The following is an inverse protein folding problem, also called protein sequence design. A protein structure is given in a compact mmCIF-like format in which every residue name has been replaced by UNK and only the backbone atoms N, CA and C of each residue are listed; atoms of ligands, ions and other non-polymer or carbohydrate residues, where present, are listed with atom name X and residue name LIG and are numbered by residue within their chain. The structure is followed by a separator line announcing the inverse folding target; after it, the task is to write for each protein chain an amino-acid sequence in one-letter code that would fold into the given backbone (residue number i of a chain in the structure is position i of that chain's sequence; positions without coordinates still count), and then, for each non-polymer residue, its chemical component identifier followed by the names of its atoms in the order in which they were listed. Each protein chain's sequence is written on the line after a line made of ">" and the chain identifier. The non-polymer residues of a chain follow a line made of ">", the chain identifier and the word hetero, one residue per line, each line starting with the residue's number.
data_IF_615474226974
#
_entry.id   IF_615474226974
#
_cell.length_a   1.000
_cell.length_b   1.000
_cell.length_c   1.000
_cell.angle_alpha   90.00
_cell.angle_beta   90.00
_cell.angle_gamma   90.00
#
_symmetry.space_group_name_H-M   'P 1'
#
loop_
_entity.id
_entity.type
_entity.pdbx_description
1 polymer ?
#
# COMPACT_ATOMS: atom_id res chain seq x y z
N UNK A 1 -68.98 -32.26 48.65
CA UNK A 1 -67.62 -31.95 49.09
C UNK A 1 -66.70 -32.35 47.13
N UNK A 2 -66.51 -31.53 46.53
CA UNK A 2 -65.68 -31.94 45.46
C UNK A 2 -64.20 -31.64 45.80
N UNK A 3 -63.02 -31.81 45.90
CA UNK A 3 -61.84 -32.11 45.92
C UNK A 3 -61.20 -31.39 44.73
N UNK A 4 -60.81 -29.98 44.64
CA UNK A 4 -60.04 -29.39 43.84
C UNK A 4 -58.35 -29.76 43.83
N UNK A 5 -58.23 -30.49 42.85
CA UNK A 5 -56.46 -31.15 42.64
C UNK A 5 -55.95 -29.70 42.10
N UNK A 6 -55.01 -28.82 42.87
CA UNK A 6 -54.00 -28.31 42.10
C UNK A 6 -52.65 -28.53 41.72
N UNK A 7 -52.77 -28.40 40.41
CA UNK A 7 -51.42 -28.86 39.87
C UNK A 7 -50.56 -27.41 39.45
N UNK A 8 -49.30 -27.80 40.02
CA UNK A 8 -48.83 -26.54 40.17
C UNK A 8 -47.81 -27.10 38.74
N UNK A 9 -48.02 -25.93 37.93
CA UNK A 9 -47.02 -26.27 36.21
C UNK A 9 -46.17 -25.95 36.81
N UNK A 10 -44.83 -26.18 37.17
CA UNK A 10 -43.46 -25.84 37.20
C UNK A 10 -42.83 -25.18 35.54
N UNK A 11 -42.70 -24.74 35.25
CA UNK A 11 -42.35 -23.96 33.76
C UNK A 11 -41.13 -23.82 34.02
N UNK A 12 -39.70 -24.73 33.72
CA UNK A 12 -38.38 -24.89 33.70
C UNK A 12 -38.36 -23.87 32.61
N UNK A 13 -38.36 -22.53 33.17
CA UNK A 13 -37.41 -21.65 31.86
C UNK A 13 -35.63 -22.09 32.12
N UNK A 14 -35.75 -23.09 30.77
CA UNK A 14 -34.71 -23.03 29.96
C UNK A 14 -33.86 -21.80 29.61
N UNK A 15 -33.45 -21.05 29.90
CA UNK A 15 -32.43 -19.62 30.03
C UNK A 15 -31.50 -20.40 29.24
N UNK A 16 -31.18 -20.62 27.66
CA UNK A 16 -30.12 -20.89 26.70
C UNK A 16 -29.35 -19.74 27.15
N UNK A 17 -28.26 -19.31 27.84
CA UNK A 17 -27.38 -18.63 27.46
C UNK A 17 -26.73 -18.69 26.10
N UNK A 18 -27.16 -18.13 25.13
CA UNK A 18 -26.28 -18.29 24.03
C UNK A 18 -25.66 -17.17 23.93
N UNK A 19 -24.35 -17.79 24.73
CA UNK A 19 -23.18 -16.88 24.83
C UNK A 19 -22.64 -16.98 23.01
N UNK A 20 -21.94 -16.01 22.40
CA UNK A 20 -21.64 -15.47 21.18
C UNK A 20 -20.30 -16.08 21.30
N UNK A 21 -20.28 -17.30 20.05
CA UNK A 21 -18.68 -17.47 20.40
C UNK A 21 -17.63 -17.00 19.92
N UNK A 22 -16.77 -17.15 21.05
CA UNK A 22 -15.36 -16.48 21.05
C UNK A 22 -14.04 -16.91 20.92
N UNK A 23 -12.92 -16.14 20.19
CA UNK A 23 -11.67 -16.69 20.04
C UNK A 23 -10.94 -16.52 21.48
N UNK A 24 -9.70 -16.87 21.60
CA UNK A 24 -8.92 -16.62 23.16
C UNK A 24 -7.80 -16.24 22.28
N UNK A 25 -7.04 -15.13 22.60
CA UNK A 25 -5.35 -15.16 22.89
C UNK A 25 -4.99 -15.09 24.10
N UNK A 26 -3.91 -15.78 24.06
CA UNK A 26 -3.52 -15.97 25.49
C UNK A 26 -1.68 -16.10 25.33
N UNK A 27 -1.34 -16.08 26.58
CA UNK A 27 0.08 -15.94 26.79
C UNK A 27 0.76 -15.57 27.56
N UNK A 28 2.26 -15.42 27.80
CA UNK A 28 3.20 -14.59 28.28
C UNK A 28 3.97 -13.78 27.45
N UNK A 29 4.28 -12.81 27.97
CA UNK A 29 4.87 -11.60 27.69
C UNK A 29 6.37 -11.55 28.86
N UNK A 30 7.41 -12.00 28.64
CA UNK A 30 8.78 -12.09 29.76
C UNK A 30 9.33 -10.60 29.67
N UNK A 31 9.81 -10.37 31.10
CA UNK A 31 10.43 -9.15 31.24
C UNK A 31 9.69 -7.25 30.52
N UNK A 32 8.56 -7.78 30.52
CA UNK A 32 7.31 -6.80 29.93
C UNK A 32 6.42 -6.06 31.62
N UNK A 33 7.27 -6.23 32.95
CA UNK A 33 6.43 -5.63 34.02
C UNK A 33 5.91 -4.38 33.74
N UNK A 34 4.84 -4.10 34.13
CA UNK A 34 4.54 -2.58 34.00
C UNK A 34 4.07 -1.86 32.51
N UNK A 35 4.28 -2.87 31.52
CA UNK A 35 4.01 -2.26 30.17
C UNK A 35 2.69 -2.92 30.34
N UNK A 36 1.88 -1.80 29.18
CA UNK A 36 0.52 -2.26 28.43
C UNK A 36 1.05 -2.74 27.14
N UNK A 37 0.17 -4.08 27.32
CA UNK A 37 -0.07 -4.86 26.06
C UNK A 37 -1.53 -4.63 25.23
N UNK A 38 -1.79 -4.45 24.32
CA UNK A 38 -2.64 -4.09 23.26
C UNK A 38 -3.34 -5.00 22.16
N UNK A 39 -4.26 -5.51 22.26
CA UNK A 39 -4.76 -6.72 21.39
C UNK A 39 -5.55 -5.47 20.24
N UNK A 40 -5.48 -5.63 18.90
CA UNK A 40 -5.65 -4.69 18.19
C UNK A 40 -5.97 -5.60 16.81
N UNK A 41 -6.95 -5.07 15.93
CA UNK A 41 -7.58 -5.48 14.69
C UNK A 41 -6.83 -5.14 13.54
N UNK A 42 -6.47 -5.62 12.46
CA UNK A 42 -5.77 -4.72 11.50
C UNK A 42 -6.50 -5.01 10.31
N UNK A 43 -7.99 -4.09 10.51
CA UNK A 43 -8.76 -3.87 9.34
C UNK A 43 -8.34 -3.57 7.85
N UNK A 44 -8.76 -3.32 6.81
CA UNK A 44 -8.95 -2.95 5.41
C UNK A 44 -8.51 -1.51 5.54
N UNK A 45 -9.16 -0.34 6.80
CA UNK A 45 -9.32 0.59 6.85
C UNK A 45 -8.48 1.43 7.93
N UNK A 46 -7.73 0.22 8.68
CA UNK A 46 -6.56 0.45 9.37
C UNK A 46 -6.63 -0.59 10.97
N UNK A 47 -5.83 0.47 11.73
CA UNK A 47 -5.61 -0.49 13.01
C UNK A 47 -6.71 0.20 14.00
N UNK A 48 -7.60 -0.57 14.72
CA UNK A 48 -8.74 -0.83 15.98
C UNK A 48 -8.11 -1.57 17.26
N UNK A 49 -7.81 -0.90 17.85
CA UNK A 49 -7.64 -0.77 19.31
C UNK A 49 -9.12 -1.80 19.88
N UNK A 50 -8.86 -3.05 20.18
CA UNK A 50 -10.03 -3.64 20.98
C UNK A 50 -10.07 -4.37 22.27
N UNK A 51 -8.61 -4.27 22.78
CA UNK A 51 -8.73 -4.41 24.18
C UNK A 51 -7.31 -4.24 25.11
N UNK A 52 -6.82 -4.33 26.43
CA UNK A 52 -5.79 -3.78 26.73
C UNK A 52 -5.59 -4.19 27.98
N UNK A 53 -4.43 -4.91 28.67
CA UNK A 53 -4.11 -5.05 29.51
C UNK A 53 -2.71 -4.62 30.11
N UNK A 54 -2.65 -4.08 31.41
CA UNK A 54 -1.10 -3.90 32.50
C UNK A 54 -0.41 -5.50 32.61
N UNK A 55 0.78 -5.41 31.86
CA UNK A 55 1.34 -6.70 32.82
C UNK A 55 2.22 -7.09 33.46
N UNK A 56 1.64 -7.77 34.34
CA UNK A 56 2.36 -8.22 35.86
C UNK A 56 3.89 -8.84 35.78
N UNK A 57 4.67 -9.17 36.58
CA UNK A 57 6.25 -9.43 36.97
C UNK A 57 5.47 -11.06 36.26
N UNK A 58 4.74 -11.61 35.86
CA UNK A 58 4.82 -12.51 35.65
C UNK A 58 4.16 -12.76 33.52
N UNK A 59 4.30 -11.51 33.17
CA UNK A 59 3.92 -11.14 31.94
C UNK A 59 2.76 -12.06 31.50
N UNK A 60 1.66 -12.54 32.19
CA UNK A 60 0.78 -13.34 31.97
C UNK A 60 -0.71 -12.31 31.23
N UNK A 61 -1.12 -12.76 29.92
CA UNK A 61 -1.89 -12.38 29.53
C UNK A 61 -3.32 -13.22 28.59
N UNK A 62 -4.38 -12.51 28.90
CA UNK A 62 -6.33 -13.49 28.48
C UNK A 62 -6.96 -12.37 27.95
N UNK A 63 -7.14 -12.62 26.45
CA UNK A 63 -8.29 -11.56 25.97
C UNK A 63 -8.92 -12.18 25.31
N UNK A 64 -10.30 -11.88 25.33
CA UNK A 64 -11.24 -13.06 24.39
C UNK A 64 -12.63 -11.88 24.09
N UNK A 65 -12.36 -12.53 22.27
CA UNK A 65 -13.15 -11.34 21.77
C UNK A 65 -14.33 -12.28 21.02
N UNK A 66 -15.43 -11.83 20.16
CA UNK A 66 -15.95 -12.40 19.41
C UNK A 66 -15.46 -13.15 17.93
N UNK A 67 -15.63 -14.03 18.17
CA UNK A 67 -15.09 -14.65 16.77
C UNK A 67 -15.12 -14.27 15.64
N UNK A 68 -14.68 -13.93 14.56
CA UNK A 68 -14.82 -13.39 13.15
C UNK A 68 -15.65 -14.43 12.27
N UNK A 69 -16.56 -14.11 11.06
CA UNK A 69 -17.46 -14.69 10.28
C UNK A 69 -16.50 -15.55 9.22
N UNK A 70 -15.20 -14.80 9.17
CA UNK A 70 -13.92 -15.19 8.16
C UNK A 70 -12.57 -14.53 8.42
N UNK A 71 -11.47 -15.40 7.91
CA UNK A 71 -10.63 -15.14 8.32
C UNK A 71 -9.83 -13.86 8.68
N UNK A 72 -9.51 -13.48 9.90
CA UNK A 72 -9.41 -11.62 10.08
C UNK A 72 -8.12 -11.54 10.84
N UNK A 73 -7.19 -10.39 10.86
CA UNK A 73 -5.97 -10.13 10.86
C UNK A 73 -5.85 -9.60 12.30
N UNK A 74 -5.06 -9.71 13.64
CA UNK A 74 -5.12 -9.47 14.57
C UNK A 74 -3.25 -8.79 14.86
N UNK A 75 -3.42 -7.74 15.56
CA UNK A 75 -1.54 -8.15 16.62
C UNK A 75 -1.24 -7.63 17.63
N UNK A 76 -0.99 -8.17 18.60
CA UNK A 76 -0.54 -7.86 19.98
C UNK A 76 0.60 -6.95 19.86
N UNK A 77 0.46 -5.36 20.39
CA UNK A 77 1.15 -4.73 20.84
C UNK A 77 2.05 -3.96 22.02
N UNK A 78 3.19 -3.83 22.06
CA UNK A 78 3.25 -3.49 23.13
C UNK A 78 4.77 -2.25 22.47
N UNK A 79 4.41 -1.28 22.64
CA UNK A 79 4.94 0.40 22.53
C UNK A 79 5.03 0.17 20.89
N UNK A 80 6.50 0.33 20.57
CA UNK A 80 6.12 -0.19 18.72
C UNK A 80 6.74 -1.60 18.82
N UNK A 81 6.84 -2.71 19.37
CA UNK A 81 7.36 -4.11 19.16
C UNK A 81 5.66 -4.47 18.74
N UNK A 82 5.71 -5.30 17.60
CA UNK A 82 4.41 -5.75 17.31
C UNK A 82 4.14 -7.81 16.89
N UNK A 83 3.58 -8.32 16.99
CA UNK A 83 3.16 -9.75 16.92
C UNK A 83 2.15 -9.54 15.87
N UNK A 84 2.02 -9.98 14.82
CA UNK A 84 1.26 -10.45 13.81
C UNK A 84 0.72 -11.77 13.90
N UNK A 85 -0.43 -12.32 13.95
CA UNK A 85 -1.42 -13.14 13.89
C UNK A 85 -2.97 -13.17 13.14
N UNK A 86 -3.44 -14.07 12.83
CA UNK A 86 -4.64 -14.11 12.41
C UNK A 86 -5.44 -15.39 13.24
N UNK A 87 -7.09 -15.30 13.04
CA UNK A 87 -8.08 -15.89 13.77
C UNK A 87 -9.02 -16.78 13.05
N UNK A 88 -9.46 -17.59 12.22
CA UNK A 88 -10.47 -17.98 11.35
C UNK A 88 -11.63 -18.39 11.77
N UNK A 89 -12.00 -19.06 13.66
CA UNK A 89 -12.97 -18.74 14.12
C UNK A 89 -13.14 -19.30 15.76
N UNK A 90 -13.54 -20.14 16.24
CA UNK A 90 -13.25 -19.79 17.88
C UNK A 90 -11.84 -20.36 19.00
N UNK A 91 -10.88 -20.64 17.86
CA UNK A 91 -9.76 -20.89 18.32
C UNK A 91 -9.18 -20.36 19.19
N UNK A 92 -8.15 -20.64 20.40
CA UNK A 92 -7.17 -20.33 21.18
C UNK A 92 -5.66 -19.86 21.06
N UNK A 93 -5.19 -18.72 19.96
CA UNK A 93 -3.81 -18.63 20.12
C UNK A 93 -2.86 -18.37 21.14
N UNK A 94 -1.75 -19.23 21.42
CA UNK A 94 -0.95 -19.39 22.06
C UNK A 94 -0.06 -18.20 21.91
N UNK A 95 0.61 -17.40 22.75
CA UNK A 95 1.34 -16.36 22.34
C UNK A 95 2.55 -16.32 23.15
N UNK A 96 3.37 -16.57 23.19
CA UNK A 96 5.05 -16.47 24.58
C UNK A 96 5.96 -15.24 23.41
N UNK A 97 6.77 -14.52 24.47
CA UNK A 97 7.36 -13.81 23.61
C UNK A 97 8.93 -12.85 24.45
N UNK A 98 9.66 -12.94 24.64
CA UNK A 98 10.48 -11.75 25.37
C UNK A 98 10.53 -10.55 24.88
N UNK A 99 9.91 -9.61 26.25
CA UNK A 99 9.84 -8.30 25.88
C UNK A 99 11.48 -7.45 24.52
N UNK A 100 11.89 -7.67 24.92
CA UNK A 100 13.65 -7.36 24.33
C UNK A 100 13.65 -7.57 22.89
N UNK A 101 12.93 -8.97 22.57
CA UNK A 101 12.91 -9.48 21.07
C UNK A 101 11.54 -9.84 20.62
N UNK A 102 10.52 -9.13 21.59
CA UNK A 102 8.76 -9.37 21.12
C UNK A 102 8.69 -9.57 19.63
N UNK A 103 8.81 -9.03 18.51
CA UNK A 103 8.39 -9.21 16.82
C UNK A 103 9.10 -10.21 16.87
N UNK A 104 10.45 -10.47 17.44
CA UNK A 104 11.30 -11.81 16.18
C UNK A 104 11.59 -12.82 17.39
N UNK A 105 11.37 -13.16 18.29
CA UNK A 105 11.49 -14.49 19.03
C UNK A 105 10.39 -14.69 20.12
N UNK A 106 9.09 -14.66 19.27
CA UNK A 106 8.58 -14.99 19.81
C UNK A 106 7.62 -16.67 19.57
N UNK A 107 6.87 -17.65 20.49
CA UNK A 107 6.38 -18.39 19.91
C UNK A 107 4.92 -18.40 19.89
N UNK A 108 4.03 -19.27 18.70
CA UNK A 108 2.74 -19.37 18.83
C UNK A 108 1.95 -20.56 18.17
N UNK A 109 1.17 -20.74 18.87
CA UNK A 109 0.78 -22.49 19.38
C UNK A 109 -0.60 -21.99 18.90
N UNK A 110 -1.84 -22.93 18.82
CA UNK A 110 -3.21 -23.22 18.18
C UNK A 110 -3.72 -22.67 17.38
N UNK A 111 -3.09 -22.23 16.46
CA UNK A 111 -3.37 -21.86 14.87
C UNK A 111 -1.96 -21.89 13.77
N UNK A 112 -2.07 -22.84 12.87
CA UNK A 112 -1.69 -23.02 11.73
C UNK A 112 -1.43 -22.03 10.65
N UNK A 113 -2.22 -20.95 10.34
CA UNK A 113 -1.69 -19.89 9.95
C UNK A 113 -1.36 -18.73 10.56
N UNK A 114 -1.44 -18.67 12.02
CA UNK A 114 -0.53 -17.45 12.72
C UNK A 114 0.95 -18.05 12.82
N UNK A 115 0.68 -19.22 12.98
CA UNK A 115 2.64 -19.94 12.66
C UNK A 115 3.38 -19.48 11.31
N UNK A 116 2.53 -20.10 10.28
CA UNK A 116 3.37 -19.62 9.18
C UNK A 116 3.07 -18.15 8.91
N UNK A 117 1.93 -17.18 9.24
CA UNK A 117 2.10 -15.84 9.26
C UNK A 117 3.83 -15.52 10.23
N UNK A 118 4.07 -15.98 11.49
CA UNK A 118 5.25 -16.05 12.30
C UNK A 118 6.78 -15.79 10.89
N UNK A 119 6.50 -17.36 10.51
CA UNK A 119 7.61 -17.44 9.29
C UNK A 119 7.41 -16.44 8.12
N UNK A 120 6.78 -16.09 7.78
CA UNK A 120 6.47 -14.74 6.54
C UNK A 120 7.17 -13.59 7.29
N UNK A 121 6.31 -13.35 8.41
CA UNK A 121 7.38 -12.15 8.90
C UNK A 121 8.99 -11.78 9.50
N UNK A 122 9.37 -13.66 9.52
CA UNK A 122 10.83 -13.28 9.94
C UNK A 122 11.44 -13.54 8.35
N UNK A 123 10.81 -14.39 7.45
CA UNK A 123 11.45 -13.88 6.24
C UNK A 123 11.55 -12.57 6.06
N UNK A 124 10.56 -11.82 5.99
CA UNK A 124 10.73 -10.56 5.81
C UNK A 124 11.33 -9.55 6.46
N UNK A 125 11.46 -9.49 7.49
CA UNK A 125 12.51 -8.94 8.65
C UNK A 125 14.00 -9.33 7.49
N UNK A 126 14.05 -10.46 7.52
CA UNK A 126 15.39 -11.55 6.50
C UNK A 126 15.89 -10.32 5.52
N UNK A 127 15.24 -10.65 4.73
CA UNK A 127 14.86 -9.77 3.46
C UNK A 127 15.55 -8.17 3.79
N UNK A 128 14.54 -7.71 4.33
CA UNK A 128 14.83 -6.35 5.06
C UNK A 128 16.54 -5.94 5.05
N UNK A 129 16.94 -6.99 6.14
CA UNK A 129 18.12 -6.92 6.48
C UNK A 129 19.22 -6.82 5.52
N UNK A 130 18.99 -7.83 4.48
CA UNK A 130 20.11 -7.81 3.21
C UNK A 130 19.64 -6.93 2.53
N UNK A 131 18.86 -6.54 2.33
CA UNK A 131 18.22 -5.32 1.41
C UNK A 131 19.11 -3.92 2.39
N UNK A 132 19.16 -3.65 3.38
CA UNK A 132 20.08 -2.50 3.97
C UNK A 132 21.47 -3.04 4.02
N UNK A 133 21.94 -3.74 4.21
CA UNK A 133 23.01 -4.29 3.75
C UNK A 133 23.83 -3.75 2.26
N UNK A 134 23.33 -4.19 1.62
CA UNK A 134 23.58 -3.89 -0.03
C UNK A 134 23.29 -2.08 -0.20
N UNK A 135 22.15 -1.57 0.52
CA UNK A 135 22.00 0.22 0.50
C UNK A 135 23.20 0.62 1.12
N UNK A 136 23.76 -0.26 2.53
CA UNK A 136 24.78 0.32 2.86
C UNK A 136 25.94 0.12 2.20
N UNK A 137 26.59 -0.46 1.34
CA UNK A 137 27.64 -0.91 0.72
C UNK A 137 27.73 -0.05 -0.32
N UNK A 138 26.47 0.16 -0.78
CA UNK A 138 26.44 1.18 -1.86
C UNK A 138 26.49 2.70 -1.53
N UNK A 139 26.20 2.50 -0.55
CA UNK A 139 26.02 4.16 0.10
C UNK A 139 27.97 4.29 0.23
N UNK A 140 28.76 3.48 0.84
CA UNK A 140 29.87 3.21 0.84
C UNK A 140 30.80 2.98 -0.25
N UNK A 141 30.12 3.37 -1.32
CA UNK A 141 30.98 2.91 -2.49
C UNK A 141 31.88 1.71 -2.63
N UNK A 142 31.45 0.58 -1.67
CA UNK A 142 31.99 -0.98 -2.23
C UNK A 142 31.13 -1.64 -2.82
N UNK A 143 29.87 -1.26 -3.47
CA UNK A 143 29.34 -2.07 -4.48
C UNK A 143 28.88 -0.66 -6.15
N UNK A 144 29.22 -1.33 -7.07
CA UNK A 144 28.83 -0.64 -8.35
C UNK A 144 27.27 -0.60 -8.66
N UNK A 145 26.78 0.50 -9.12
CA UNK A 145 25.24 0.27 -9.29
C UNK A 145 24.66 -0.77 -10.03
N UNK A 146 25.27 -1.55 -11.17
CA UNK A 146 25.06 -2.58 -11.44
C UNK A 146 24.96 -4.21 -10.86
N UNK A 147 25.62 -3.95 -9.87
CA UNK A 147 26.02 -4.92 -9.33
C UNK A 147 25.09 -4.89 -7.78
N UNK A 148 24.69 -3.78 -7.25
CA UNK A 148 23.65 -3.41 -6.13
C UNK A 148 22.41 -4.05 -6.82
N UNK A 149 21.74 -3.21 -8.12
CA UNK A 149 20.63 -3.75 -9.04
C UNK A 149 20.61 -5.17 -9.07
N UNK A 150 21.62 -6.09 -9.28
CA UNK A 150 21.21 -7.37 -10.08
C UNK A 150 21.60 -7.90 -8.76
N UNK A 151 21.73 -7.98 -7.64
CA UNK A 151 21.64 -8.26 -6.26
C UNK A 151 20.59 -8.32 -5.59
N UNK A 152 19.91 -6.99 -5.45
CA UNK A 152 18.63 -6.64 -5.41
C UNK A 152 17.64 -7.45 -5.80
N UNK A 153 17.56 -8.15 -7.08
CA UNK A 153 16.94 -8.91 -7.82
C UNK A 153 16.89 -9.70 -7.90
N UNK A 154 17.95 -10.11 -7.77
CA UNK A 154 18.25 -11.82 -6.73
C UNK A 154 17.34 -12.28 -5.72
N UNK A 155 17.64 -11.08 -4.93
CA UNK A 155 17.23 -11.23 -3.25
C UNK A 155 15.36 -11.43 -3.21
N UNK A 156 14.91 -10.46 -3.84
CA UNK A 156 13.30 -10.21 -4.03
C UNK A 156 12.73 -11.27 -5.00
N UNK A 157 13.74 -11.89 -6.15
CA UNK A 157 13.34 -13.06 -6.86
C UNK A 157 13.23 -14.48 -6.33
N UNK A 158 14.15 -14.68 -5.49
CA UNK A 158 14.11 -15.72 -4.37
C UNK A 158 13.18 -15.49 -3.41
N UNK A 159 13.30 -14.36 -2.93
CA UNK A 159 12.05 -14.42 -1.50
C UNK A 159 10.62 -14.17 -2.27
N UNK A 160 10.42 -13.89 -3.71
CA UNK A 160 8.77 -14.15 -4.27
C UNK A 160 8.64 -15.34 -4.87
N UNK A 161 9.75 -16.42 -5.11
CA UNK A 161 9.75 -17.71 -5.38
C UNK A 161 9.22 -18.69 -4.59
N UNK A 162 9.84 -18.39 -3.38
CA UNK A 162 9.68 -19.62 -1.93
C UNK A 162 8.21 -18.93 -1.32
N UNK A 163 7.76 -17.69 -0.93
CA UNK A 163 6.88 -17.29 -0.65
C UNK A 163 5.48 -17.62 -1.36
N UNK A 164 6.05 -17.32 -3.10
CA UNK A 164 4.89 -18.44 -3.85
C UNK A 164 4.25 -19.46 -4.14
N UNK A 165 5.52 -20.45 -3.88
CA UNK A 165 5.22 -21.94 -3.76
C UNK A 165 4.78 -22.12 -2.85
N UNK A 166 5.80 -21.85 -1.57
CA UNK A 166 5.38 -22.72 -0.07
C UNK A 166 4.02 -21.94 1.08
N UNK A 167 3.31 -21.12 0.44
CA UNK A 167 2.51 -20.12 0.98
C UNK A 167 1.57 -19.58 -0.11
N UNK A 168 1.43 -18.97 -0.54
CA UNK A 168 0.32 -18.74 -1.80
C UNK A 168 -0.74 -20.06 -2.75
N UNK A 169 0.50 -20.52 -3.48
CA UNK A 169 0.05 -21.47 -4.11
C UNK A 169 -0.49 -22.88 -3.42
N UNK A 170 0.47 -23.23 -2.53
CA UNK A 170 0.59 -24.05 -1.47
C UNK A 170 -1.30 -24.01 -0.88
N UNK A 171 -1.54 -22.93 -0.36
CA UNK A 171 -2.91 -23.14 0.50
C UNK A 171 -3.35 -21.79 0.20
N UNK A 172 -4.43 -21.41 -1.27
CA UNK A 172 -4.78 -20.02 -1.36
C UNK A 172 -6.07 -19.78 -0.88
N UNK A 173 -6.31 -20.62 -0.10
CA UNK A 173 -7.60 -20.01 0.97
C UNK A 173 -7.66 -19.99 2.17
N UNK A 174 -5.87 -19.70 2.68
CA UNK A 174 -5.73 -19.28 3.93
C UNK A 174 -5.07 -17.81 4.33
N UNK A 175 -5.52 -17.51 5.35
CA UNK A 175 -5.40 -16.31 6.01
C UNK A 175 -3.64 -15.85 5.67
N UNK A 176 -2.59 -17.30 6.12
CA UNK A 176 -1.37 -16.55 5.57
C UNK A 176 -1.07 -16.31 4.21
N UNK A 177 -2.05 -17.16 3.50
CA UNK A 177 -1.88 -16.53 1.88
C UNK A 177 -1.80 -15.69 1.51
N UNK A 178 -3.24 -14.79 2.25
CA UNK A 178 -3.31 -13.30 2.28
C UNK A 178 -2.91 -12.55 2.62
N UNK A 179 -1.94 -12.90 3.93
CA UNK A 179 -0.87 -12.23 4.48
C UNK A 179 0.30 -11.81 3.56
N UNK A 180 0.94 -13.12 2.73
CA UNK A 180 1.78 -13.01 2.18
C UNK A 180 1.85 -12.10 0.97
N UNK A 181 0.60 -12.05 0.33
CA UNK A 181 0.14 -10.81 -0.73
C UNK A 181 0.76 -9.59 -0.30
N UNK A 182 0.62 -9.24 0.87
CA UNK A 182 0.60 -7.69 1.51
C UNK A 182 1.99 -7.45 2.17
N UNK A 183 3.06 -8.70 2.29
CA UNK A 183 4.24 -7.83 2.85
C UNK A 183 5.16 -7.16 1.77
N UNK A 184 5.86 -6.14 2.63
CA UNK A 184 6.49 -4.98 1.96
C UNK A 184 8.10 -5.12 2.46
N UNK A 185 8.41 -4.24 1.55
CA UNK A 185 10.35 -4.07 1.59
C UNK A 185 9.87 -2.49 1.80
N UNK A 186 10.97 -1.71 2.81
CA UNK A 186 10.44 -0.82 3.38
C UNK A 186 8.68 -0.41 3.22
N UNK A 187 8.19 1.01 2.36
CA UNK A 187 6.68 1.07 2.05
C UNK A 187 5.91 0.60 0.96
N UNK A 188 7.14 -0.19 0.23
CA UNK A 188 6.65 -0.35 -1.06
C UNK A 188 5.85 -2.00 -1.03
N UNK A 189 5.01 -2.74 -1.88
CA UNK A 189 4.87 -4.20 -2.04
C UNK A 189 5.45 -5.21 -2.61
N UNK A 190 5.81 -5.79 -2.02
CA UNK A 190 6.97 -6.80 -2.75
C UNK A 190 6.20 -7.45 -4.16
N UNK A 191 4.72 -7.83 -4.05
CA UNK A 191 3.94 -8.51 -5.04
C UNK A 191 3.23 -6.62 -5.57
N UNK A 192 3.42 -6.68 -6.79
CA UNK A 192 2.59 -5.54 -6.96
C UNK A 192 1.37 -6.21 -7.83
N UNK A 193 -0.15 -6.02 -7.31
CA UNK A 193 -0.93 -6.80 -7.67
C UNK A 193 -1.62 -6.12 -8.84
N UNK A 194 -0.98 -4.25 -9.55
CA UNK A 194 -1.52 -3.49 -10.76
C UNK A 194 -0.70 -3.81 -12.09
N UNK A 195 0.83 -4.36 -11.76
CA UNK A 195 1.24 -3.65 -12.58
C UNK A 195 2.33 -5.09 -13.50
N UNK A 196 2.31 -5.80 -12.13
CA UNK A 196 3.12 -7.18 -12.45
C UNK A 196 2.29 -8.44 -13.05
N UNK A 197 2.19 -9.02 -14.10
CA UNK A 197 0.94 -9.94 -14.28
C UNK A 197 1.28 -11.17 -13.30
N UNK A 198 2.87 -11.75 -13.30
CA UNK A 198 3.20 -12.86 -12.58
C UNK A 198 2.51 -12.43 -11.34
N UNK A 199 2.65 -11.50 -10.37
CA UNK A 199 2.24 -10.76 -8.84
C UNK A 199 0.59 -11.24 -9.07
N UNK A 200 -0.08 -10.26 -10.43
CA UNK A 200 -1.47 -10.27 -10.56
C UNK A 200 -2.30 -11.66 -10.39
N UNK A 201 -1.35 -12.51 -10.87
CA UNK A 201 -1.81 -14.30 -10.80
C UNK A 201 -1.70 -14.38 -9.46
N UNK A 202 -0.62 -14.51 -8.22
CA UNK A 202 -0.87 -14.72 -6.68
C UNK A 202 -2.44 -14.06 -6.31
N UNK A 203 -2.31 -12.80 -6.05
CA UNK A 203 -3.30 -12.09 -6.12
C UNK A 203 -5.02 -12.50 -6.49
N UNK A 204 -4.86 -13.33 -7.79
CA UNK A 204 -6.28 -14.09 -8.56
C UNK A 204 -6.11 -15.64 -8.01
N UNK A 205 -5.26 -15.73 -7.26
CA UNK A 205 -5.10 -17.36 -6.70
C UNK A 205 -5.93 -17.33 -5.73
N UNK A 206 -5.57 -16.70 -5.11
CA UNK A 206 -6.17 -16.22 -3.44
C UNK A 206 -7.49 -15.54 -3.29
N UNK A 207 -7.84 -14.66 -4.39
CA UNK A 207 -9.08 -13.74 -4.06
C UNK A 207 -10.05 -15.31 -4.92
N UNK A 208 -9.94 -16.10 -5.48
CA UNK A 208 -10.69 -16.76 -6.29
C UNK A 208 -11.28 -17.85 -5.00
N UNK A 209 -9.74 -18.53 -4.54
CA UNK A 209 -9.69 -18.90 -3.51
C UNK A 209 -10.76 -18.80 -2.14
N UNK A 210 -10.67 -17.64 -1.77
CA UNK A 210 -11.03 -16.84 -0.35
C UNK A 210 -12.56 -16.66 -0.92
N UNK A 211 -12.77 -16.27 -2.13
CA UNK A 211 -14.56 -16.06 -2.78
C UNK A 211 -14.98 -17.07 -2.99
N UNK A 212 -14.57 -18.34 -2.81
CA UNK A 212 -15.15 -19.63 -3.15
C UNK A 212 -15.29 -19.69 -1.66
N UNK A 213 -14.80 -19.65 -0.60
CA UNK A 213 -14.42 -20.38 0.92
C UNK A 213 -15.96 -19.72 1.84
N UNK A 214 -15.28 -17.72 0.94
CA UNK A 214 -16.08 -17.04 2.05
C UNK A 214 -16.15 -15.78 0.88
N UNK A 215 -17.43 -15.96 0.47
CA UNK A 215 -18.29 -15.02 -0.80
C UNK A 215 -18.77 -13.50 -0.20
N UNK A 216 -19.22 -13.98 1.12
CA UNK A 216 -19.51 -12.36 1.46
C UNK A 216 -18.57 -11.64 2.32
N UNK A 217 -17.07 -12.38 2.22
CA UNK A 217 -15.71 -11.25 3.53
C UNK A 217 -15.74 -10.30 2.93
N UNK A 218 -15.30 -9.13 3.24
CA UNK A 218 -15.42 -8.05 2.97
C UNK A 218 -13.63 -7.84 2.26
N UNK A 219 -13.00 -9.00 3.07
CA UNK A 219 -11.71 -9.11 1.95
C UNK A 219 -11.35 -9.89 1.08
N UNK A 220 -12.29 -10.52 0.79
CA UNK A 220 -12.50 -11.32 -0.77
C UNK A 220 -13.27 -10.74 -1.51
N UNK A 221 -14.04 -9.87 -1.30
CA UNK A 221 -14.24 -8.63 -2.30
C UNK A 221 -13.29 -7.71 -2.65
N UNK A 222 -12.57 -6.88 -1.68
CA UNK A 222 -11.53 -6.07 -1.81
C UNK A 222 -10.32 -6.98 -2.32
N UNK A 223 -9.63 -7.73 -2.04
CA UNK A 223 -9.15 -8.79 -2.92
C UNK A 223 -9.09 -8.47 -4.86
N UNK A 224 -10.80 -9.86 -4.96
CA UNK A 224 -11.23 -9.65 -6.16
C UNK A 224 -11.28 -8.36 -6.58
N UNK A 225 -11.60 -7.04 -6.12
CA UNK A 225 -11.20 -5.97 -7.13
C UNK A 225 -10.04 -5.19 -7.51
N UNK A 226 -8.93 -5.32 -6.41
CA UNK A 226 -7.71 -5.67 -6.71
C UNK A 226 -7.37 -6.77 -7.86
N UNK A 227 -7.72 -7.72 -7.98
CA UNK A 227 -7.55 -8.68 -9.13
C UNK A 227 -7.80 -8.10 -10.42
N UNK A 228 -9.40 -7.59 -10.23
CA UNK A 228 -9.73 -6.92 -11.61
C UNK A 228 -9.21 -5.67 -12.12
N UNK A 229 -8.43 -4.96 -11.21
CA UNK A 229 -8.24 -3.28 -11.07
C UNK A 229 -6.22 -3.95 -11.82
N UNK A 230 -5.91 -4.74 -11.38
CA UNK A 230 -4.33 -5.47 -12.27
C UNK A 230 -4.65 -6.19 -13.47
N UNK A 231 -5.63 -6.58 -13.72
CA UNK A 231 -6.08 -7.38 -14.95
C UNK A 231 -6.32 -6.86 -16.30
N UNK A 232 -7.26 -5.63 -15.63
CA UNK A 232 -7.53 -4.38 -16.89
C UNK A 232 -6.35 -3.56 -17.06
N UNK A 233 -5.60 -3.22 -15.87
CA UNK A 233 -4.42 -2.67 -16.26
C UNK A 233 -3.14 -3.21 -17.18
N UNK A 234 -3.25 -4.61 -16.79
CA UNK A 234 -2.23 -5.09 -17.92
C UNK A 234 -2.71 -5.97 -18.98
N UNK A 235 -4.27 -6.19 -18.99
CA UNK A 235 -5.24 -6.61 -20.62
C UNK A 235 -5.20 -5.36 -21.49
N UNK A 236 -4.65 -3.70 -21.09
CA UNK A 236 -4.67 -2.71 -21.96
C UNK A 236 -3.48 -2.87 -22.79
N UNK A 237 -3.81 -3.08 -23.80
CA UNK A 237 -1.99 -3.47 -24.92
C UNK A 237 -1.02 -2.57 -23.91
N UNK A 238 -0.28 -3.18 -23.65
CA UNK A 238 1.33 -2.68 -23.79
C UNK A 238 1.01 -2.14 -24.91
N UNK A 239 0.74 -0.52 -25.06
CA UNK A 239 1.82 0.00 -26.56
C UNK A 239 2.99 -0.98 -26.61
N UNK A 240 2.98 -1.90 -27.53
CA UNK A 240 3.48 -2.24 -27.84
C UNK A 240 4.90 -0.70 -27.79
N UNK A 241 5.59 -0.85 -27.53
CA UNK A 241 6.83 -0.26 -28.03
C UNK A 241 7.16 -0.44 -29.70
N UNK A 242 6.01 0.89 -29.89
CA UNK A 242 6.24 1.44 -31.38
C UNK A 242 7.56 1.66 -31.08
N UNK A 243 8.53 0.98 -31.43
CA UNK A 243 9.95 1.51 -32.20
C UNK A 243 9.28 3.26 -32.73
N UNK A 244 9.31 4.03 -32.39
CA UNK A 244 8.70 5.01 -33.00
C UNK A 244 9.92 5.17 -33.92
N UNK A 245 10.19 5.28 -35.24
CA UNK A 245 11.23 5.50 -35.85
C UNK A 245 11.82 6.59 -35.47
N UNK A 246 12.74 6.81 -35.39
CA UNK A 246 13.82 8.17 -34.84
C UNK A 246 13.17 9.71 -35.28
N UNK A 247 12.55 9.24 -36.67
CA UNK A 247 11.91 10.39 -37.35
C UNK A 247 11.20 11.28 -36.75
N UNK A 248 9.91 9.88 -36.21
CA UNK A 248 8.87 10.33 -35.41
C UNK A 248 8.85 11.00 -34.04
N UNK A 249 9.83 10.95 -33.86
CA UNK A 249 10.23 11.52 -32.42
C UNK A 249 10.73 12.89 -32.56
N UNK A 250 10.99 13.00 -33.64
CA UNK A 250 11.37 14.53 -34.22
C UNK A 250 10.30 15.31 -34.55
N UNK A 251 9.30 14.84 -34.94
CA UNK A 251 8.25 15.44 -34.99
C UNK A 251 7.06 16.06 -33.72
N UNK A 252 7.20 15.42 -32.82
CA UNK A 252 6.49 15.94 -31.50
C UNK A 252 7.17 16.33 -30.34
N UNK A 253 8.45 15.91 -30.73
CA UNK A 253 9.58 16.22 -29.12
C UNK A 253 8.79 15.91 -28.05
N UNK A 254 7.24 15.80 -27.48
CA UNK A 254 7.05 15.57 -25.99
C UNK A 254 6.11 14.34 -26.30
N UNK A 255 6.41 13.44 -25.16
CA UNK A 255 4.96 12.35 -24.74
C UNK A 255 4.05 12.81 -24.14
N UNK A 256 2.81 12.96 -24.83
CA UNK A 256 1.35 13.25 -24.57
C UNK A 256 1.15 13.08 -23.75
N UNK A 257 0.25 13.58 -22.39
CA UNK A 257 -0.51 13.57 -21.36
C UNK A 257 -1.58 14.13 -21.57
N UNK A 258 -3.12 12.77 -21.40
CA UNK A 258 -4.36 13.31 -21.34
C UNK A 258 -4.63 12.73 -20.41
N UNK A 259 -5.19 13.68 -19.87
CA UNK A 259 -5.96 13.53 -18.20
C UNK A 259 -6.95 14.45 -17.90
N UNK A 260 -7.89 13.73 -17.03
CA UNK A 260 -8.98 14.60 -16.81
C UNK A 260 -8.55 15.89 -15.75
N UNK A 261 -9.36 17.08 -15.75
CA UNK A 261 -9.27 18.32 -14.88
C UNK A 261 -10.32 18.04 -14.26
N UNK A 262 -10.77 18.94 -13.01
CA UNK A 262 -11.49 18.82 -11.72
C UNK A 262 -13.42 18.53 -12.56
N UNK A 263 -13.48 19.40 -13.62
CA UNK A 263 -14.62 19.40 -13.75
C UNK A 263 -14.51 17.99 -15.14
N UNK A 264 -13.71 16.98 -15.30
CA UNK A 264 -14.01 16.13 -16.11
C UNK A 264 -13.77 16.03 -17.44
N UNK A 265 -13.44 17.23 -17.69
CA UNK A 265 -12.64 17.56 -18.98
C UNK A 265 -11.35 16.75 -19.54
N UNK A 266 -11.16 16.23 -20.31
CA UNK A 266 -9.71 16.05 -21.18
C UNK A 266 -8.95 16.72 -21.19
N UNK A 267 -7.90 17.41 -20.73
CA UNK A 267 -6.76 17.72 -21.23
C UNK A 267 -5.34 17.12 -21.70
N UNK A 268 -5.27 17.79 -22.80
CA UNK A 268 -3.49 17.25 -23.40
C UNK A 268 -2.31 18.42 -22.96
N UNK A 269 -1.37 17.60 -22.52
CA UNK A 269 -0.17 18.01 -22.86
C UNK A 269 0.25 19.41 -23.81
N UNK A 270 -0.41 18.40 -24.91
CA UNK A 270 0.52 18.92 -26.08
C UNK A 270 -0.43 19.86 -27.15
N UNK A 271 -1.87 20.40 -25.95
CA UNK A 271 -2.73 21.77 -26.36
C UNK A 271 -2.39 22.65 -26.64
N UNK A 272 -1.10 22.78 -25.34
CA UNK A 272 -0.57 23.79 -24.69
C UNK A 272 0.87 24.31 -25.87
N UNK A 273 0.89 23.92 -27.37
CA UNK A 273 2.24 24.43 -27.96
C UNK A 273 1.82 25.58 -28.45
N UNK A 274 3.13 26.51 -28.20
CA UNK A 274 2.81 27.87 -28.39
C UNK A 274 3.28 28.59 -27.29
N UNK A 275 3.12 28.22 -26.13
CA UNK A 275 3.02 28.38 -24.76
C UNK A 275 5.02 27.49 -23.91
N UNK A 276 5.64 28.23 -23.48
CA UNK A 276 6.26 27.62 -22.47
C UNK A 276 5.85 26.78 -21.23
N UNK A 277 5.96 25.61 -21.18
CA UNK A 277 5.30 24.84 -20.41
C UNK A 277 5.90 24.18 -19.21
N UNK A 278 5.60 24.56 -18.08
CA UNK A 278 6.24 24.00 -16.77
C UNK A 278 4.88 22.56 -16.67
N UNK A 279 5.78 21.01 -16.89
CA UNK A 279 5.29 20.14 -16.29
C UNK A 279 5.63 19.67 -15.09
N UNK A 280 4.68 19.57 -14.05
CA UNK A 280 5.23 19.16 -12.66
C UNK A 280 4.00 17.58 -12.37
N UNK A 281 4.75 16.95 -11.64
CA UNK A 281 3.98 16.13 -11.32
C UNK A 281 4.19 15.87 -9.56
N UNK A 282 3.12 15.99 -8.68
CA UNK A 282 2.88 16.19 -7.67
C UNK A 282 2.10 15.49 -6.59
N UNK A 283 2.32 15.37 -5.53
CA UNK A 283 1.26 14.52 -4.35
C UNK A 283 1.01 15.56 -3.73
N UNK A 284 -0.10 16.64 -3.43
CA UNK A 284 -0.58 17.29 -2.59
C UNK A 284 -0.71 17.26 -0.94
N UNK A 285 -1.18 16.14 -0.88
CA UNK A 285 -0.94 15.61 0.54
C UNK A 285 0.63 15.19 0.94
N UNK A 286 1.50 15.78 0.30
CA UNK A 286 2.73 15.46 1.00
C UNK A 286 3.43 17.31 1.60
N UNK A 287 3.97 16.80 2.81
CA UNK A 287 4.31 18.30 3.41
C UNK A 287 5.13 18.71 2.66
N UNK A 288 5.15 18.63 1.77
CA UNK A 288 6.58 19.69 0.67
C UNK A 288 5.31 20.14 -0.05
N UNK A 289 3.99 19.88 -0.69
CA UNK A 289 2.87 20.59 -1.59
C UNK A 289 2.93 22.11 -1.42
N UNK A 290 2.65 22.28 -0.34
CA UNK A 290 2.22 23.80 0.15
C UNK A 290 3.37 24.63 -0.18
N UNK A 291 4.67 24.72 0.38
CA UNK A 291 5.39 25.46 -0.50
C UNK A 291 6.12 25.50 -1.85
N UNK A 292 5.97 24.46 -2.20
CA UNK A 292 6.15 24.01 -3.73
C UNK A 292 5.07 24.84 -4.84
N UNK A 293 3.57 24.31 -4.16
CA UNK A 293 2.69 25.39 -4.82
C UNK A 293 2.46 26.81 -4.94
N UNK A 294 3.28 27.28 -4.03
CA UNK A 294 3.80 28.83 -3.56
C UNK A 294 4.68 29.10 -4.56
N UNK A 295 6.18 28.37 -4.52
CA UNK A 295 6.85 28.88 -5.69
C UNK A 295 6.31 28.89 -6.75
N UNK A 296 5.58 27.90 -7.52
CA UNK A 296 4.45 27.80 -8.54
C UNK A 296 3.98 28.75 -9.07
N UNK A 297 3.36 29.55 -8.07
CA UNK A 297 2.58 30.21 -8.07
C UNK A 297 3.06 31.74 -8.40
N UNK A 298 4.41 31.57 -7.73
CA UNK A 298 4.98 33.21 -8.22
C UNK A 298 5.64 32.86 -9.48
N UNK A 299 5.90 32.07 -9.87
CA UNK A 299 6.68 31.78 -11.24
C UNK A 299 5.00 32.37 -12.42
N UNK A 300 4.07 31.36 -11.78
CA UNK A 300 3.40 31.87 -12.81
C UNK A 300 2.53 33.58 -12.90
N UNK A 301 2.78 34.18 -11.80
CA UNK A 301 2.04 35.67 -11.84
C UNK A 301 2.92 36.62 -12.20
N UNK A 302 4.37 36.00 -12.48
CA UNK A 302 5.21 36.50 -12.95
C UNK A 302 5.36 36.78 -15.04
N UNK A 303 5.27 35.36 -15.23
CA UNK A 303 5.39 34.77 -16.40
C UNK A 303 4.08 34.19 -17.14
N UNK A 304 3.10 33.80 -16.37
CA UNK A 304 1.83 33.69 -17.66
C UNK A 304 1.39 34.66 -18.67
N UNK A 305 1.61 35.80 -18.22
CA UNK A 305 1.59 36.97 -19.20
C UNK A 305 1.96 37.26 -20.15
N UNK A 306 3.58 36.72 -20.18
CA UNK A 306 4.38 36.07 -21.04
C UNK A 306 3.88 35.08 -22.02
N UNK A 307 3.44 33.76 -21.69
CA UNK A 307 3.48 32.58 -22.19
C UNK A 307 4.18 31.43 -21.45
N UNK A 308 4.27 31.62 -20.34
CA UNK A 308 4.33 30.43 -19.24
C UNK A 308 3.07 29.75 -18.84
N UNK A 309 2.85 28.13 -19.27
CA UNK A 309 1.76 27.18 -18.48
C UNK A 309 2.28 26.70 -17.79
N UNK A 310 1.30 26.24 -16.73
CA UNK A 310 1.78 25.15 -15.74
C UNK A 310 0.71 23.92 -15.94
N UNK A 311 1.45 22.88 -16.03
CA UNK A 311 0.25 21.55 -16.76
C UNK A 311 0.93 20.57 -15.14
N UNK A 312 -0.04 20.59 -14.14
CA UNK A 312 0.30 19.81 -12.89
C UNK A 312 -0.70 18.20 -13.00
N UNK A 313 -0.26 17.72 -12.71
CA UNK A 313 -0.30 16.47 -12.85
C UNK A 313 -0.20 15.67 -11.16
N UNK A 314 -1.48 15.68 -10.57
CA UNK A 314 -1.78 15.29 -9.23
C UNK A 314 -1.41 13.41 -9.04
N UNK A 315 -1.16 12.80 -8.62
CA UNK A 315 -1.09 11.59 -8.06
C UNK A 315 -1.38 11.31 -6.82
N UNK A 316 -2.15 12.16 -6.51
CA UNK A 316 -3.05 11.73 -4.98
C UNK A 316 -4.05 10.76 -5.28
N UNK A 317 -4.00 9.60 -4.17
CA UNK A 317 -5.12 8.64 -4.63
C UNK A 317 -6.60 9.08 -4.28
N UNK A 318 -6.68 10.12 -3.33
CA UNK A 318 -8.00 10.71 -3.04
C UNK A 318 -8.23 12.04 -4.17
N UNK A 319 -9.20 11.69 -4.71
CA UNK A 319 -9.88 12.80 -5.73
C UNK A 319 -10.36 13.68 -4.77
N UNK A 320 -11.40 13.51 -3.89
CA UNK A 320 -11.69 14.66 -3.25
C UNK A 320 -10.70 15.74 -2.62
N UNK A 321 -9.72 15.04 -2.22
CA UNK A 321 -9.06 15.63 -1.99
C UNK A 321 -8.43 16.88 -2.36
N UNK A 322 -7.76 15.51 -3.74
CA UNK A 322 -6.83 16.60 -4.76
C UNK A 322 -8.47 17.88 -5.37
N UNK A 323 -9.16 17.68 -6.01
CA UNK A 323 -10.29 18.71 -5.95
C UNK A 323 -9.97 19.74 -5.04
N UNK A 324 -9.81 19.26 -3.85
CA UNK A 324 -10.03 20.85 -2.91
C UNK A 324 -8.82 21.38 -2.53
N UNK A 325 -7.90 21.07 -3.22
CA UNK A 325 -6.52 21.54 -2.86
C UNK A 325 -6.42 22.02 -4.18
N UNK A 326 -6.68 21.75 -5.25
CA UNK A 326 -6.33 22.34 -6.81
C UNK A 326 -7.45 23.51 -7.33
N UNK A 327 -8.19 23.70 -6.46
CA UNK A 327 -9.45 24.34 -6.85
C UNK A 327 -9.31 25.97 -6.73
N UNK A 328 -8.18 26.53 -6.23
CA UNK A 328 -7.26 27.50 -6.24
C UNK A 328 -6.39 28.12 -7.08
N UNK A 329 -5.79 27.01 -7.76
CA UNK A 329 -4.69 27.19 -8.79
C UNK A 329 -5.27 27.34 -10.07
N UNK A 330 -4.58 28.66 -10.50
CA UNK A 330 -4.47 29.59 -11.73
C UNK A 330 -4.10 28.81 -12.75
N UNK A 331 -4.19 27.10 -13.04
CA UNK A 331 -3.29 26.71 -13.79
C UNK A 331 -4.10 25.75 -14.65
N UNK A 332 -3.39 24.76 -15.26
CA UNK A 332 -3.82 23.64 -15.42
C UNK A 332 -3.64 22.47 -14.39
N UNK A 333 -4.76 22.14 -13.84
CA UNK A 333 -4.00 20.92 -12.96
C UNK A 333 -5.27 19.52 -13.46
N UNK A 334 -4.42 18.50 -13.62
CA UNK A 334 -5.33 16.78 -13.91
C UNK A 334 -4.69 15.73 -13.11
N UNK A 335 -5.63 14.87 -12.78
CA UNK A 335 -4.92 13.86 -12.21
C UNK A 335 -4.83 12.49 -12.49
N UNK A 336 -3.62 11.77 -12.23
CA UNK A 336 -3.90 10.35 -12.86
C UNK A 336 -4.13 9.59 -11.86
N UNK A 337 -4.92 8.96 -11.78
CA UNK A 337 -5.98 7.98 -11.23
C UNK A 337 -5.48 6.72 -10.55
N UNK A 338 -3.79 6.41 -11.41
CA UNK A 338 -3.18 5.19 -10.91
C UNK A 338 -2.43 5.96 -9.99
N UNK A 339 -2.29 7.34 -9.48
CA UNK A 339 -1.37 7.76 -8.48
C UNK A 339 -0.04 7.29 -8.85
N UNK A 340 1.49 6.63 -7.70
CA UNK A 340 2.45 6.55 -7.91
C UNK A 340 2.15 5.13 -8.93
N UNK A 341 1.48 4.68 -9.34
CA UNK A 341 1.70 3.50 -10.69
C UNK A 341 1.66 4.58 -11.85
N UNK A 342 1.40 5.65 -11.80
CA UNK A 342 0.91 6.38 -12.81
C UNK A 342 2.03 6.31 -13.96
N UNK A 343 1.37 5.75 -15.43
CA UNK A 343 2.24 5.26 -16.52
C UNK A 343 2.90 6.48 -16.99
N UNK A 344 2.47 7.61 -17.03
CA UNK A 344 2.61 9.09 -17.71
C UNK A 344 3.61 9.63 -16.48
N UNK A 345 3.39 9.03 -15.14
CA UNK A 345 5.31 9.20 -14.51
C UNK A 345 6.49 8.61 -14.98
N UNK A 346 5.77 7.53 -15.26
CA UNK A 346 6.98 5.91 -15.33
C UNK A 346 7.53 6.43 -16.92
N UNK A 347 6.63 7.44 -17.58
CA UNK A 347 7.30 7.54 -19.24
C UNK A 347 8.07 9.04 -19.19
N UNK A 348 8.28 9.66 -18.39
CA UNK A 348 9.00 11.07 -17.96
C UNK A 348 10.15 10.76 -17.09
N UNK A 349 10.04 9.08 -16.53
CA UNK A 349 11.28 8.99 -15.35
C UNK A 349 11.23 9.69 -14.51
N UNK A 350 10.10 9.66 -13.95
CA UNK A 350 9.83 10.46 -12.44
C UNK A 350 10.15 9.55 -11.04
N UNK A 351 10.89 9.65 -10.11
CA UNK A 351 11.45 8.79 -9.51
C UNK A 351 11.39 9.40 -8.15
N UNK A 352 11.18 10.82 -7.86
CA UNK A 352 10.90 11.53 -6.58
C UNK A 352 9.86 12.45 -7.11
N UNK A 353 8.94 12.75 -5.80
CA UNK A 353 8.04 14.22 -6.09
C UNK A 353 8.34 15.34 -5.32
N UNK A 354 7.98 16.08 -5.57
CA UNK A 354 7.65 16.80 -6.88
C UNK A 354 8.71 16.66 -8.00
N UNK A 355 7.98 16.48 -9.27
CA UNK A 355 8.71 15.94 -10.44
C UNK A 355 8.73 17.57 -11.49
N UNK A 356 9.80 18.09 -11.97
CA UNK A 356 9.61 19.60 -12.91
C UNK A 356 10.21 19.35 -14.20
N UNK A 357 9.78 19.50 -15.12
CA UNK A 357 9.97 19.00 -16.62
C UNK A 357 9.66 20.97 -17.37
N UNK A 358 10.68 21.22 -17.74
CA UNK A 358 10.66 22.48 -18.65
C UNK A 358 10.34 22.33 -20.22
N UNK A 359 9.15 22.50 -20.52
CA UNK A 359 8.84 22.23 -22.13
C UNK A 359 8.51 23.55 -23.32
N UNK A 360 9.20 23.31 -24.03
CA UNK A 360 9.58 24.47 -25.35
C UNK A 360 8.16 25.01 -26.01
N UNK A 361 7.93 26.43 -26.97
CA UNK A 361 6.99 26.77 -27.31
C UNK A 361 6.85 25.72 -28.73
N UNK A 362 7.36 24.63 -29.05
CA UNK A 362 7.39 23.44 -29.93
C UNK A 362 6.96 22.10 -29.26
N UNK A 363 6.64 22.16 -28.18
CA UNK A 363 6.80 21.26 -27.49
C UNK A 363 7.66 20.46 -27.75
N UNK A 364 8.91 20.62 -27.30
CA UNK A 364 9.72 19.66 -27.27
C UNK A 364 10.53 19.97 -25.78
N UNK A 365 10.96 18.73 -24.99
CA UNK A 365 11.44 18.78 -23.61
C UNK A 365 12.83 19.16 -23.48
N UNK A 366 12.99 20.62 -22.88
CA UNK A 366 14.43 21.23 -22.26
C UNK A 366 15.44 20.76 -21.45
N UNK A 367 14.53 20.61 -20.50
CA UNK A 367 15.07 19.99 -18.91
C UNK A 367 14.22 19.46 -18.16
N UNK A 368 14.88 18.51 -17.15
CA UNK A 368 14.16 18.07 -15.97
C UNK A 368 14.31 18.88 -14.74
N UNK A 369 13.97 18.92 -13.83
CA UNK A 369 13.96 19.87 -12.33
C UNK A 369 15.52 19.64 -11.99
N UNK A 370 15.93 18.16 -12.18
CA UNK A 370 16.94 17.79 -11.62
C UNK A 370 18.17 17.92 -11.63
N UNK A 371 18.41 18.62 -12.90
CA UNK A 371 19.15 19.53 -13.88
C UNK A 371 19.40 21.00 -14.03
N UNK A 372 18.39 21.43 -13.05
CA UNK A 372 18.19 22.84 -13.50
C UNK A 372 18.43 23.91 -12.18
N UNK A 373 19.32 24.06 -12.20
CA UNK A 373 20.21 25.18 -11.21
C UNK A 373 19.27 26.34 -11.21
N UNK A 374 18.78 27.03 -11.86
CA UNK A 374 18.33 28.05 -11.60
C UNK A 374 16.55 27.94 -12.82
N UNK A 375 15.79 27.66 -11.99
CA UNK A 375 14.24 27.66 -12.79
C UNK A 375 14.11 28.62 -13.39
N UNK A 376 13.90 29.78 -12.40
CA UNK A 376 12.91 31.11 -13.06
C UNK A 376 14.17 31.93 -14.31
N UNK A 377 15.37 31.69 -14.16
CA UNK A 377 16.23 32.08 -15.13
C UNK A 377 15.72 31.35 -16.85
N UNK A 378 15.78 29.64 -16.82
CA UNK A 378 15.89 29.16 -17.16
C UNK A 378 14.13 29.23 -18.23
N UNK A 379 13.41 29.43 -17.29
CA UNK A 379 12.18 29.98 -17.50
C UNK A 379 12.54 30.88 -18.66
N UNK A 380 12.72 32.31 -18.20
CA UNK A 380 12.82 33.27 -18.73
C UNK A 380 13.66 33.33 -20.30
N UNK A 381 14.43 32.72 -20.26
CA UNK A 381 15.30 32.10 -21.64
C UNK A 381 14.39 31.36 -22.40
N UNK A 382 13.60 30.80 -22.15
CA UNK A 382 12.46 29.98 -23.24
C UNK A 382 11.27 30.78 -23.31
N UNK A 383 10.77 31.82 -23.13
CA UNK A 383 9.75 33.08 -23.14
C UNK A 383 10.16 33.80 -24.38
#
# INVERSE_FOLDING_TARGET
>A
MKKVTLVALVALALSSCNSDPKFNVKGDVSGADGKMLYLEASGLEGIVPLDSVKLKGDGSFSFKQLRPESPEFYRLRVEDKVINFSVDSTETVSIKAPYTDFSTAYTVEGSDNSAKIKELTLKQIRLQKNVDALVKAAQANQLGNDVFEDSLAVLLKNYKDDVKINYIFAAPNTASAYFALFQKLNNYMIFDPLNNKDDIKCFGAVATSLNNTYPHAVRSKNLYNIVIKGMKNTRTPQQKTIEIPEEKIAETGVIDIALRDMKGNIRKLTDLKGKVVLLDFTVYQSAVSAPHNLMLRDLYNKYAGQGLEIYQVSLDADEHFWKTSADNLPWVCVRDENGIYSTNAALYGVKNLPALFLINRNNELRARGETIKDLEGTIKSML
#
